data_IF_677165812634
#
_entry.id   IF_677165812634
#
_cell.length_a   1.000
_cell.length_b   1.000
_cell.length_c   1.000
_cell.angle_alpha   90.00
_cell.angle_beta   90.00
_cell.angle_gamma   90.00
#
_symmetry.space_group_name_H-M   'P 1'
#
loop_
_entity.id
_entity.type
_entity.pdbx_description
1 polymer ?
#
# COMPACT_ATOMS: atom_id res chain seq x y z
N UNK A 1 -13.38 4.51 -12.69
CA UNK A 1 -12.42 4.17 -11.42
C UNK A 1 -11.77 5.47 -11.01
N UNK A 2 -11.43 5.60 -9.78
CA UNK A 2 -11.30 6.88 -8.72
C UNK A 2 -9.69 5.65 -7.87
N UNK A 3 -9.05 5.91 -8.42
CA UNK A 3 -7.41 5.09 -8.13
C UNK A 3 -6.73 6.45 -7.25
N UNK A 4 -6.12 5.58 -5.76
CA UNK A 4 -5.09 6.29 -4.87
C UNK A 4 -4.37 5.14 -4.64
N UNK A 5 -2.84 6.26 -4.94
CA UNK A 5 -1.24 5.71 -4.60
C UNK A 5 -0.86 5.93 -3.57
N UNK A 6 -0.66 5.06 -2.52
CA UNK A 6 -0.10 5.58 -1.47
C UNK A 6 1.50 5.11 -1.63
N UNK A 7 2.50 5.67 -1.01
CA UNK A 7 3.61 5.72 -1.43
C UNK A 7 4.61 5.06 0.22
N UNK A 8 5.51 4.14 -0.10
CA UNK A 8 5.97 4.04 1.97
C UNK A 8 7.23 4.83 2.27
N UNK A 9 8.03 4.91 2.98
CA UNK A 9 9.54 5.00 3.08
C UNK A 9 10.21 5.84 1.87
N UNK A 10 10.91 6.91 1.86
CA UNK A 10 11.40 7.15 0.73
C UNK A 10 10.67 7.57 -0.44
N UNK A 11 9.39 7.69 -0.50
CA UNK A 11 8.79 7.55 -1.98
C UNK A 11 8.91 6.76 -2.81
N UNK A 12 8.23 6.87 -4.04
CA UNK A 12 8.05 5.83 -5.28
C UNK A 12 8.08 6.79 -6.59
N UNK A 13 9.14 7.67 -6.56
CA UNK A 13 9.72 7.90 -7.64
C UNK A 13 9.99 7.05 -9.11
N UNK A 14 10.13 7.61 -10.20
CA UNK A 14 10.40 6.94 -11.53
C UNK A 14 11.78 6.34 -10.76
N UNK A 15 12.11 5.54 -11.61
CA UNK A 15 11.52 4.20 -12.40
C UNK A 15 10.38 3.08 -11.10
N UNK A 16 9.81 4.09 -10.07
CA UNK A 16 9.24 2.90 -9.13
C UNK A 16 8.00 2.73 -10.03
N UNK A 17 7.20 1.29 -9.72
CA UNK A 17 6.18 0.70 -10.65
C UNK A 17 4.74 1.82 -9.91
N UNK A 18 4.53 2.38 -9.24
CA UNK A 18 3.61 3.48 -8.47
C UNK A 18 4.03 4.67 -9.28
N UNK A 19 4.87 5.15 -9.86
CA UNK A 19 5.01 6.28 -10.58
C UNK A 19 4.50 5.61 -12.44
N UNK A 20 5.06 4.63 -12.89
CA UNK A 20 4.38 4.05 -13.88
C UNK A 20 3.43 3.59 -14.03
N UNK A 21 2.55 2.87 -12.94
CA UNK A 21 0.72 2.82 -12.74
C UNK A 21 -0.26 4.11 -12.82
N UNK A 22 0.28 5.21 -12.32
CA UNK A 22 -0.24 6.34 -12.45
C UNK A 22 -0.60 6.88 -13.47
N UNK A 23 0.80 7.47 -14.30
CA UNK A 23 1.19 7.57 -15.78
C UNK A 23 0.73 6.49 -16.41
N UNK A 24 -0.19 5.05 -16.49
CA UNK A 24 -0.73 4.33 -17.14
C UNK A 24 -2.23 4.47 -16.91
N UNK A 25 -2.82 5.03 -16.06
CA UNK A 25 -4.56 4.73 -15.41
C UNK A 25 -4.57 6.15 -16.04
N UNK A 26 -3.70 7.11 -15.99
CA UNK A 26 -3.73 8.49 -16.53
C UNK A 26 -4.27 8.72 -18.28
N UNK A 27 -2.88 7.37 -18.92
CA UNK A 27 -3.59 7.77 -20.08
C UNK A 27 -4.69 7.30 -20.82
N UNK A 28 -5.53 6.78 -19.90
CA UNK A 28 -6.73 6.02 -20.11
C UNK A 28 -7.86 6.36 -19.39
N UNK A 29 -7.91 7.72 -19.50
CA UNK A 29 -8.97 8.68 -18.45
C UNK A 29 -9.52 7.95 -17.06
N UNK A 30 -8.43 7.10 -16.67
CA UNK A 30 -8.86 7.06 -15.38
C UNK A 30 -8.54 8.18 -14.20
N UNK A 31 -9.09 8.30 -13.44
CA UNK A 31 -8.61 9.51 -12.28
C UNK A 31 -7.59 8.71 -11.45
N UNK A 32 -6.45 8.66 -11.11
CA UNK A 32 -5.65 8.98 -10.49
C UNK A 32 -5.01 10.22 -9.64
N UNK A 33 -4.68 10.12 -8.13
CA UNK A 33 -4.34 10.54 -7.34
C UNK A 33 -2.68 9.62 -7.25
N UNK A 34 -1.65 10.22 -6.72
CA UNK A 34 -0.72 9.85 -6.37
C UNK A 34 -0.32 11.17 -5.74
N UNK A 35 -0.44 11.73 -4.29
CA UNK A 35 0.64 12.49 -3.62
C UNK A 35 1.86 12.27 -3.09
N UNK A 36 3.10 13.03 -3.09
CA UNK A 36 4.07 12.78 -2.25
C UNK A 36 3.33 13.52 -0.56
N UNK A 37 3.26 12.55 -0.02
CA UNK A 37 3.10 12.36 1.67
C UNK A 37 4.45 12.79 1.96
N UNK A 38 4.34 13.82 2.68
CA UNK A 38 5.11 14.97 3.22
C UNK A 38 6.32 14.25 3.91
N UNK A 39 7.59 14.18 4.01
CA UNK A 39 8.96 14.27 4.84
C UNK A 39 8.75 12.45 4.34
N UNK A 40 9.49 12.19 3.06
CA UNK A 40 9.08 10.86 2.74
C UNK A 40 10.25 9.96 3.54
N UNK A 41 11.53 10.70 3.81
CA UNK A 41 12.73 9.80 4.15
C UNK A 41 12.64 9.99 5.83
N UNK A 42 11.96 10.92 6.61
CA UNK A 42 11.72 10.89 8.08
C UNK A 42 10.27 11.01 8.46
N UNK A 43 9.27 9.75 7.65
CA UNK A 43 7.74 9.55 8.06
C UNK A 43 7.64 9.86 9.33
N UNK A 44 6.11 10.10 9.72
CA UNK A 44 6.33 9.91 11.27
C UNK A 44 4.48 9.57 11.51
N UNK A 45 4.33 8.39 11.95
CA UNK A 45 2.75 8.56 11.54
C UNK A 45 1.90 9.41 11.84
N UNK A 46 1.37 10.28 13.10
CA UNK A 46 0.52 11.64 13.13
C UNK A 46 0.57 12.44 11.90
N UNK A 47 1.49 12.49 11.74
CA UNK A 47 2.11 13.63 9.77
C UNK A 47 1.32 12.52 9.16
N UNK A 48 1.68 11.49 8.55
CA UNK A 48 1.34 10.82 7.52
C UNK A 48 -0.01 10.04 7.75
N UNK A 49 -0.67 9.95 8.64
CA UNK A 49 -2.16 9.86 9.44
C UNK A 49 -3.05 10.97 8.66
N UNK A 50 -2.65 12.39 9.38
CA UNK A 50 -3.47 13.54 8.86
C UNK A 50 -3.83 13.95 7.73
N UNK A 51 -2.57 13.73 6.81
CA UNK A 51 -2.16 13.98 5.17
C UNK A 51 -3.03 12.74 4.77
N UNK A 52 -3.24 11.35 5.07
CA UNK A 52 -3.68 10.65 4.14
C UNK A 52 -5.28 10.94 4.36
N UNK A 53 -5.59 10.59 5.28
CA UNK A 53 -6.97 10.93 5.42
C UNK A 53 -7.35 12.65 5.34
N UNK A 54 -6.70 13.33 4.72
CA UNK A 54 -7.46 14.57 4.05
C UNK A 54 -7.32 14.18 2.61
N UNK A 55 -6.41 13.59 2.22
CA UNK A 55 -6.21 12.92 0.69
C UNK A 55 -7.91 11.90 0.46
N UNK A 56 -8.25 11.13 1.52
CA UNK A 56 -9.15 10.23 1.54
C UNK A 56 -10.23 10.89 1.47
N UNK A 57 -10.62 11.67 2.15
CA UNK A 57 -11.72 12.95 2.24
C UNK A 57 -12.28 13.65 1.24
N UNK A 58 -11.26 14.05 0.39
CA UNK A 58 -10.95 14.87 -0.65
C UNK A 58 -11.42 14.20 -1.66
N UNK A 59 -10.57 12.85 -2.57
CA UNK A 59 -10.21 12.40 -3.70
C UNK A 59 -11.34 11.60 -3.11
N UNK A 60 -11.91 10.61 -2.24
CA UNK A 60 -12.89 9.62 -1.67
C UNK A 60 -12.84 8.44 -3.46
N UNK A 61 -11.64 7.94 -2.72
CA UNK A 61 -11.28 6.68 -3.61
C UNK A 61 -12.28 5.46 -3.87
N UNK A 62 -12.36 5.01 -4.79
CA UNK A 62 -13.26 3.55 -4.76
C UNK A 62 -12.10 2.46 -5.08
N UNK A 63 -10.72 2.42 -5.31
CA UNK A 63 -9.89 1.79 -5.46
C UNK A 63 -8.48 2.44 -4.93
N UNK A 64 -7.59 1.74 -3.84
CA UNK A 64 -6.46 2.48 -3.15
C UNK A 64 -5.60 1.48 -3.16
N UNK A 65 -3.93 1.53 -3.86
CA UNK A 65 -2.78 0.62 -3.42
C UNK A 65 -2.09 1.35 -2.69
N UNK A 66 -1.81 0.24 -1.76
CA UNK A 66 -0.19 1.33 -0.71
C UNK A 66 1.17 0.13 -1.46
N UNK A 67 1.86 0.69 -1.08
CA UNK A 67 3.12 0.16 -1.21
C UNK A 67 4.07 0.14 0.74
N UNK A 68 4.45 -0.59 0.97
CA UNK A 68 5.57 -0.91 2.46
C UNK A 68 4.63 -0.31 3.51
N UNK A 69 5.38 1.01 3.59
CA UNK A 69 4.62 1.48 5.08
C UNK A 69 3.61 1.77 5.05
N UNK A 70 3.03 2.79 4.33
CA UNK A 70 1.94 3.04 3.61
C UNK A 70 0.87 1.53 4.02
N UNK A 71 0.91 0.42 3.83
CA UNK A 71 0.03 -0.59 4.70
C UNK A 71 -0.37 -0.36 5.83
N UNK A 72 1.28 -0.55 6.49
CA UNK A 72 1.32 0.00 8.14
C UNK A 72 0.48 1.05 8.47
N UNK A 73 0.36 1.96 7.73
CA UNK A 73 -0.21 3.31 8.03
C UNK A 73 -2.07 3.13 7.74
N UNK A 74 -2.48 2.22 6.47
CA UNK A 74 -3.73 1.87 6.61
C UNK A 74 -4.32 1.08 7.55
N UNK A 75 -3.30 0.17 8.16
CA UNK A 75 -3.55 -0.64 9.27
C UNK A 75 -4.08 0.27 10.85
N UNK A 76 -2.98 0.96 11.12
CA UNK A 76 -3.15 2.58 11.96
C UNK A 76 -4.79 3.01 11.83
N UNK A 77 -5.06 3.61 10.70
CA UNK A 77 -6.42 3.91 10.10
C UNK A 77 -7.42 2.82 10.06
N UNK A 78 -7.06 2.09 10.38
CA UNK A 78 -8.91 0.76 10.14
C UNK A 78 -8.66 0.06 11.68
N UNK A 79 -7.92 0.08 12.48
CA UNK A 79 -7.82 0.30 13.70
C UNK A 79 -7.89 1.19 14.57
N UNK A 80 -8.18 2.36 14.00
CA UNK A 80 -8.82 3.51 14.77
C UNK A 80 -10.64 4.02 14.69
N UNK A 81 -10.60 2.91 13.39
CA UNK A 81 -12.15 3.11 12.47
C UNK A 81 -11.97 4.54 11.92
N UNK A 82 -11.19 4.92 11.29
CA UNK A 82 -11.34 6.13 10.24
C UNK A 82 -11.39 6.08 9.20
N UNK A 83 -11.77 4.73 8.70
CA UNK A 83 -12.06 4.84 7.25
C UNK A 83 -13.45 4.73 6.72
N UNK A 84 -13.73 4.94 5.68
CA UNK A 84 -14.70 4.77 5.13
C UNK A 84 -14.30 3.00 4.24
N UNK A 85 -15.98 2.54 4.27
CA UNK A 85 -15.30 1.51 3.09
C UNK A 85 -15.41 1.59 1.65
N UNK A 86 -14.05 1.57 1.10
CA UNK A 86 -13.96 1.54 -0.21
C UNK A 86 -14.15 0.01 -1.41
N UNK A 87 -14.10 -0.12 -2.83
CA UNK A 87 -14.75 -1.45 -3.02
C UNK A 87 -13.17 -1.74 -3.02
N UNK A 88 -11.81 -1.61 -3.65
CA UNK A 88 -10.53 -2.17 -3.54
C UNK A 88 -9.50 -1.74 -2.60
N UNK A 89 -9.19 -2.91 -1.95
CA UNK A 89 -7.46 -2.27 -1.43
C UNK A 89 -6.36 -3.54 -1.96
N UNK A 90 -5.34 -3.04 -2.39
CA UNK A 90 -4.24 -4.06 -2.93
C UNK A 90 -2.69 -3.34 -1.93
N UNK A 91 -2.70 -3.87 -1.30
CA UNK A 91 -1.29 -4.11 -0.52
C UNK A 91 -0.41 -4.52 -0.60
N UNK A 92 0.75 -3.89 -1.13
CA UNK A 92 1.98 -4.36 -1.92
C UNK A 92 3.29 -4.11 -0.54
N UNK A 93 3.38 -5.29 -0.61
CA UNK A 93 4.81 -5.30 0.16
C UNK A 93 4.10 -4.63 1.47
N UNK A 94 3.32 -4.84 2.37
CA UNK A 94 3.37 -4.45 3.57
C UNK A 94 4.21 -5.17 4.38
N UNK A 95 5.17 -4.35 5.40
CA UNK A 95 5.94 -4.83 6.09
C UNK A 95 5.51 -5.78 7.62
N UNK A 96 6.54 -6.18 7.88
CA UNK A 96 5.75 -6.92 9.23
C UNK A 96 4.94 -6.22 10.29
N UNK A 97 4.50 -6.65 11.21
CA UNK A 97 3.82 -5.69 12.51
C UNK A 97 5.34 -5.51 13.70
N UNK A 98 6.18 -5.51 13.20
CA UNK A 98 7.05 -6.00 14.37
C UNK A 98 8.64 -4.78 13.49
N UNK A 99 9.09 -3.46 13.97
CA UNK A 99 10.34 -3.57 13.27
C UNK A 99 11.63 -2.93 14.69
N UNK A 100 12.41 -2.96 14.28
CA UNK A 100 13.58 -2.23 14.90
C UNK A 100 14.25 -0.79 14.25
N UNK A 101 13.80 -0.66 12.88
CA UNK A 101 14.36 0.47 12.29
C UNK A 101 14.08 1.64 13.21
N UNK A 102 14.76 2.27 13.46
CA UNK A 102 14.35 3.91 14.49
C UNK A 102 13.86 4.65 13.72
N UNK A 103 14.02 4.79 12.53
CA UNK A 103 13.19 6.11 11.39
C UNK A 103 12.02 5.80 11.24
N UNK A 104 11.36 4.39 11.16
CA UNK A 104 10.12 4.53 11.14
C UNK A 104 9.22 3.94 12.62
N UNK A 105 9.74 4.49 13.43
CA UNK A 105 9.89 3.52 14.66
C UNK A 105 7.76 4.14 15.39
N UNK A 106 7.86 5.39 15.04
CA UNK A 106 6.71 5.78 15.54
C UNK A 106 5.50 5.39 14.87
N UNK A 107 5.48 4.41 13.98
CA UNK A 107 4.43 3.79 13.13
C UNK A 107 4.48 2.80 14.17
N UNK A 108 5.28 2.14 14.87
CA UNK A 108 5.20 0.86 15.84
C UNK A 108 5.08 1.35 17.18
N UNK A 109 4.75 0.36 18.00
CA UNK A 109 3.55 -1.22 17.24
C UNK A 109 2.80 -0.85 16.10
N UNK A 110 2.65 -1.77 15.30
CA UNK A 110 1.62 -1.88 14.21
C UNK A 110 0.59 -2.51 14.75
N UNK A 111 -0.78 -2.14 14.97
CA UNK A 111 -1.89 -2.52 15.36
C UNK A 111 -2.38 -3.81 14.14
N UNK A 112 -3.06 -4.75 14.52
CA UNK A 112 -3.71 -5.87 13.73
C UNK A 112 -5.26 -5.39 13.86
N UNK A 113 -5.95 -4.61 12.78
CA UNK A 113 -7.50 -4.55 12.69
C UNK A 113 -8.12 -5.56 12.52
N UNK A 114 -9.28 -5.59 12.93
CA UNK A 114 -10.18 -6.52 12.81
C UNK A 114 -10.90 -6.61 11.14
N UNK A 115 -10.54 -5.73 10.49
CA UNK A 115 -11.60 -5.53 9.03
C UNK A 115 -10.38 -4.47 8.49
N UNK A 116 -10.41 -4.30 7.27
CA UNK A 116 -9.43 -3.36 6.26
C UNK A 116 -10.56 -2.28 6.00
N UNK A 117 -11.58 -2.12 5.84
CA UNK A 117 -12.59 -1.18 4.84
C UNK A 117 -12.97 -1.14 3.91
N UNK A 118 -12.33 -2.43 2.71
CA UNK A 118 -12.71 -2.62 1.61
C UNK A 118 -13.16 -3.96 1.22
N UNK A 119 -13.89 -3.89 0.70
CA UNK A 119 -14.71 -4.80 -0.43
C UNK A 119 -13.97 -6.20 -0.49
N UNK A 120 -12.71 -5.57 -1.38
CA UNK A 120 -11.81 -6.86 -1.93
C UNK A 120 -10.61 -6.10 -1.17
N UNK A 121 -10.31 -7.32 -0.68
CA UNK A 121 -8.49 -6.99 -0.62
C UNK A 121 -7.59 -7.94 -1.72
N UNK A 122 -6.52 -7.69 -1.45
CA UNK A 122 -5.20 -8.56 -2.39
C UNK A 122 -4.43 -7.87 -1.69
N UNK A 123 -3.66 -8.97 -1.48
CA UNK A 123 -2.02 -8.44 -0.73
C UNK A 123 -0.90 -9.37 -1.77
N UNK A 124 -0.19 -8.52 -1.78
CA UNK A 124 0.91 -9.51 -2.79
C UNK A 124 2.40 -9.01 -2.27
N UNK A 125 3.17 -10.09 -1.38
CA UNK A 125 4.12 -9.84 -1.26
C UNK A 125 5.26 -10.64 -2.09
N UNK A 126 6.56 -10.47 -1.66
CA UNK A 126 7.99 -11.27 -2.03
C UNK A 126 8.02 -12.25 -1.20
N UNK A 127 9.07 -13.63 -1.89
CA UNK A 127 9.07 -14.60 -1.15
C UNK A 127 10.64 -14.67 -0.21
N UNK A 128 11.07 -13.58 -0.90
CA UNK A 128 12.58 -12.98 -0.55
C UNK A 128 12.83 -11.41 0.19
N UNK A 129 11.30 -11.38 1.00
CA UNK A 129 11.40 -9.45 1.15
C UNK A 129 11.59 -9.72 2.55
N UNK A 130 12.82 -8.34 2.53
CA UNK A 130 13.42 -8.29 4.11
C UNK A 130 13.28 -7.55 4.94
N UNK A 131 11.67 -7.48 4.86
CA UNK A 131 10.82 -6.60 5.73
C UNK A 131 9.52 -7.61 6.32
N UNK A 132 9.37 -8.36 5.68
CA UNK A 132 8.55 -9.96 5.82
C UNK A 132 8.62 -10.76 5.71
N UNK A 133 8.66 -11.95 6.51
CA UNK A 133 8.76 -12.98 6.41
C UNK A 133 7.70 -13.76 5.73
N UNK A 134 7.48 -14.66 4.92
CA UNK A 134 6.63 -15.39 3.92
C UNK A 134 5.25 -16.07 5.26
N UNK A 135 5.75 -16.34 6.17
CA UNK A 135 4.84 -17.15 7.59
C UNK A 135 3.83 -15.79 8.06
N UNK A 136 4.60 -14.66 8.13
CA UNK A 136 3.96 -13.43 8.41
C UNK A 136 2.94 -13.05 7.43
N UNK A 137 3.27 -13.38 6.37
CA UNK A 137 2.31 -12.88 5.13
C UNK A 137 1.24 -13.58 5.27
N UNK A 138 1.17 -15.01 5.35
CA UNK A 138 0.17 -15.58 5.32
C UNK A 138 -0.30 -15.49 6.39
N UNK A 139 0.01 -15.74 7.48
CA UNK A 139 -0.64 -15.27 8.61
C UNK A 139 -1.72 -13.96 8.60
N UNK A 140 -1.43 -12.92 8.21
CA UNK A 140 -1.93 -11.70 7.45
C UNK A 140 -3.16 -11.96 6.98
N UNK A 141 -2.96 -12.58 5.64
CA UNK A 141 -3.93 -13.10 4.54
C UNK A 141 -4.54 -13.60 5.53
N UNK A 142 -4.59 -14.73 6.07
CA UNK A 142 -5.63 -15.57 6.87
C UNK A 142 -6.31 -14.63 7.42
N UNK A 143 -5.71 -13.50 8.29
CA UNK A 143 -6.87 -12.88 9.72
C UNK A 143 -7.39 -12.01 8.79
N UNK A 144 -7.40 -11.49 7.94
CA UNK A 144 -7.73 -10.65 6.88
C UNK A 144 -8.78 -11.30 5.96
N UNK A 145 -8.79 -12.56 5.56
CA UNK A 145 -9.43 -13.39 4.94
C UNK A 145 -9.00 -12.50 3.29
N UNK A 146 -8.28 -12.54 3.12
CA UNK A 146 -7.95 -11.84 1.92
C UNK A 146 -7.06 -13.08 0.83
N UNK A 147 -7.21 -12.50 -0.51
CA UNK A 147 -6.13 -12.97 -1.10
C UNK A 147 -4.77 -12.99 -0.97
N UNK A 148 -3.64 -13.81 -1.17
CA UNK A 148 -2.26 -13.40 -1.22
C UNK A 148 -1.56 -13.92 -2.48
N UNK A 149 -1.06 -12.88 -3.15
CA UNK A 149 0.19 -13.18 -4.34
C UNK A 149 1.21 -13.25 -4.36
N UNK A 150 1.85 -14.42 -4.46
CA UNK A 150 3.39 -14.28 -3.91
C UNK A 150 4.06 -14.39 -4.92
N UNK A 151 4.97 -13.68 -5.26
CA UNK A 151 6.28 -12.77 -6.00
C UNK A 151 7.31 -13.86 -6.05
N UNK A 152 7.58 -14.84 -6.48
CA UNK A 152 8.96 -15.50 -6.61
C UNK A 152 10.65 -13.92 -6.87
N UNK A 153 11.49 -14.12 -5.73
CA UNK A 153 11.84 -13.44 -5.97
C UNK A 153 12.16 -11.82 -6.11
N UNK A 154 11.39 -11.09 -5.72
CA UNK A 154 10.79 -9.90 -6.03
C UNK A 154 11.50 -8.86 -5.32
N UNK A 155 12.01 -9.18 -4.44
CA UNK A 155 12.43 -8.34 -3.17
C UNK A 155 11.16 -7.36 -2.59
N UNK A 156 11.54 -6.19 -2.20
CA UNK A 156 10.22 -5.41 -1.64
C UNK A 156 9.62 -4.85 -2.83
N UNK A 157 9.47 -5.18 -3.77
CA UNK A 157 8.78 -4.97 -5.14
C UNK A 157 8.61 -3.50 -5.04
N UNK A 158 9.94 -3.01 -5.31
CA UNK A 158 10.67 -1.43 -5.55
C UNK A 158 11.61 -1.64 -6.69
N UNK A 159 11.83 -0.32 -7.56
CA UNK A 159 12.35 0.15 -7.99
C UNK A 159 14.42 -0.40 -7.94
N UNK A 160 14.10 -0.78 -6.74
CA UNK A 160 15.85 -1.43 -6.31
C UNK A 160 15.69 -3.08 -6.86
N UNK A 161 14.46 -3.58 -6.75
CA UNK A 161 13.73 -4.53 -7.03
C UNK A 161 13.66 -5.47 -8.42
N UNK A 162 14.08 -3.88 -9.55
CA UNK A 162 13.73 -4.04 -10.68
C UNK A 162 12.02 -3.97 -11.17
N UNK A 163 11.29 -3.78 -10.08
CA UNK A 163 9.85 -2.96 -10.02
C UNK A 163 9.57 -1.83 -10.80
N UNK A 164 9.51 -1.45 -12.20
CA UNK A 164 9.33 -0.40 -12.61
C UNK A 164 8.10 -0.65 -13.80
N UNK A 165 7.88 -1.31 -14.95
CA UNK A 165 6.80 -1.57 -15.50
C UNK A 165 6.05 -2.82 -15.20
N UNK A 166 4.83 -2.70 -14.91
CA UNK A 166 4.33 -4.01 -14.12
C UNK A 166 2.70 -4.44 -14.74
N UNK A 167 2.60 -4.68 -15.65
CA UNK A 167 1.32 -4.88 -16.19
C UNK A 167 0.51 -5.73 -15.45
N UNK A 168 1.01 -6.25 -14.37
CA UNK A 168 -0.06 -7.41 -13.56
C UNK A 168 -0.77 -6.80 -12.56
N UNK A 169 -0.46 -5.19 -12.13
CA UNK A 169 -0.83 -4.77 -11.02
C UNK A 169 -1.87 -3.63 -11.81
N UNK A 170 -1.80 -2.98 -13.11
CA UNK A 170 -2.24 -2.44 -13.99
C UNK A 170 -4.19 -2.93 -14.27
N UNK A 171 -3.67 -4.34 -14.60
CA UNK A 171 -5.02 -5.13 -14.85
C UNK A 171 -5.61 -5.17 -13.36
N UNK A 172 -5.05 -5.62 -12.23
CA UNK A 172 -5.62 -5.78 -11.38
C UNK A 172 -6.28 -4.30 -11.30
N UNK A 173 -6.42 -3.62 -10.71
CA UNK A 173 -6.84 -1.96 -10.65
C UNK A 173 -8.38 -1.67 -12.00
N UNK A 174 -7.74 -2.00 -12.94
CA UNK A 174 -8.75 -1.96 -13.72
C UNK A 174 -9.67 -3.33 -14.11
N UNK A 175 -9.32 -4.54 -13.23
CA UNK A 175 -10.61 -5.47 -13.20
C UNK A 175 -12.05 -5.62 -12.57
N UNK A 176 -12.26 -4.62 -12.47
CA UNK A 176 -13.07 -3.75 -11.10
C UNK A 176 -14.27 -3.05 -12.35
N UNK A 177 -13.84 -3.02 -13.83
CA UNK A 177 -14.97 -1.98 -14.54
C UNK A 177 -15.78 -3.12 -15.23
#
# INVERSE_FOLDING_TARGET
>A
MKLLLLHGWGGSDWPHWQAWLASEVAKEYGTVSFPLIRHPHYPHLNRWRKEVLGHLEDFRPDTVVTHSLAGTLWFHLAYEQRLREIERLILVAPPSLHTELETISSFYPCPLPERLYAKEVTMVVSDNDPYITLDEARELAAHFACELKILPGAGHINAESDYGEWPWILNQVRSGE
#
